data_IF_507793349677
#
_entry.id   IF_507793349677
#
_cell.length_a   1.000
_cell.length_b   1.000
_cell.length_c   1.000
_cell.angle_alpha   90.00
_cell.angle_beta   90.00
_cell.angle_gamma   90.00
#
_symmetry.space_group_name_H-M   'P 1'
#
loop_
_entity.id
_entity.type
_entity.pdbx_description
1 polymer ?
#
# COMPACT_ATOMS: atom_id res chain seq x y z
N UNK A 1 -21.43 6.82 16.89
CA UNK A 1 -19.89 6.66 17.05
C UNK A 1 -19.18 6.13 17.97
N UNK A 2 -18.77 4.49 17.55
CA UNK A 2 -18.28 4.05 18.72
C UNK A 2 -16.28 4.36 19.07
N UNK A 3 -16.39 4.31 20.56
CA UNK A 3 -15.58 5.08 21.29
C UNK A 3 -13.82 4.12 20.90
N UNK A 4 -12.63 4.67 20.75
CA UNK A 4 -11.80 3.92 20.71
C UNK A 4 -11.91 2.69 21.94
N UNK A 5 -11.73 1.48 21.15
CA UNK A 5 -10.95 0.44 22.59
C UNK A 5 -9.63 0.08 22.63
N UNK A 6 -9.33 -0.18 24.08
CA UNK A 6 -8.00 -0.57 24.48
C UNK A 6 -7.22 -1.64 23.43
N UNK A 7 -8.63 -2.33 23.40
CA UNK A 7 -8.45 -4.06 22.95
C UNK A 7 -7.85 -3.57 21.45
N UNK A 8 -8.66 -2.81 20.93
CA UNK A 8 -8.56 -2.29 19.43
C UNK A 8 -7.20 -1.33 19.03
N UNK A 9 -6.98 -0.62 19.75
CA UNK A 9 -5.44 0.06 19.87
C UNK A 9 -3.93 -0.91 19.57
N UNK A 10 -4.41 -2.37 20.73
CA UNK A 10 -3.67 -3.16 20.86
C UNK A 10 -3.53 -4.14 19.70
N UNK A 11 -4.79 -4.14 18.89
CA UNK A 11 -4.80 -5.05 17.73
C UNK A 11 -3.73 -4.46 16.40
N UNK A 12 -4.04 -2.71 16.88
CA UNK A 12 -3.26 -2.34 15.37
C UNK A 12 -2.13 -2.04 15.76
N UNK A 13 -1.40 -2.49 17.21
CA UNK A 13 0.14 -2.35 16.96
C UNK A 13 0.37 -3.88 15.77
N UNK A 14 1.92 -3.56 15.46
CA UNK A 14 2.23 -4.78 14.21
C UNK A 14 3.77 -4.37 14.48
N UNK A 15 4.80 -5.28 14.05
CA UNK A 15 6.34 -5.32 13.83
C UNK A 15 6.80 -4.67 12.79
N UNK A 16 7.11 -3.69 12.59
CA UNK A 16 7.77 -2.91 10.93
C UNK A 16 9.08 -4.33 10.16
N UNK A 17 8.45 -4.56 9.31
CA UNK A 17 9.38 -5.59 8.21
C UNK A 17 9.33 -4.91 6.69
N UNK A 18 10.54 -4.53 6.67
CA UNK A 18 11.25 -3.97 5.56
C UNK A 18 10.86 -4.98 4.28
N UNK A 19 10.44 -4.21 3.75
CA UNK A 19 9.84 -4.71 2.14
C UNK A 19 11.65 -5.07 1.24
N UNK A 20 12.33 -4.34 1.21
CA UNK A 20 13.44 -4.75 0.75
C UNK A 20 14.64 -5.95 1.51
N UNK A 21 13.49 -6.36 2.28
CA UNK A 21 14.18 -7.73 2.58
C UNK A 21 13.98 -8.96 1.74
N UNK A 22 12.64 -8.45 0.47
CA UNK A 22 12.41 -9.54 -0.49
C UNK A 22 12.64 -8.51 -1.81
N UNK A 23 13.33 -8.06 -1.88
CA UNK A 23 13.99 -7.82 -3.03
C UNK A 23 15.10 -7.67 -3.51
N UNK A 24 15.82 -7.48 -2.28
CA UNK A 24 17.55 -7.12 -2.73
C UNK A 24 18.14 -8.65 -2.50
N UNK A 25 18.71 -8.54 -3.73
CA UNK A 25 19.31 -10.24 -4.08
C UNK A 25 20.55 -10.04 -2.30
N UNK A 26 20.87 -9.65 -1.44
CA UNK A 26 22.12 -9.22 -0.57
C UNK A 26 20.81 -9.73 1.09
N UNK A 27 19.71 -9.60 0.99
CA UNK A 27 18.35 -9.78 1.80
C UNK A 27 17.35 -10.94 1.95
N UNK A 28 17.14 -11.36 0.09
CA UNK A 28 16.28 -12.11 -0.16
C UNK A 28 16.86 -13.51 0.31
N UNK A 29 17.94 -14.20 0.64
CA UNK A 29 18.12 -15.44 1.35
C UNK A 29 18.16 -15.45 2.64
N UNK A 30 17.82 -13.93 3.38
CA UNK A 30 17.66 -14.30 4.89
C UNK A 30 16.80 -15.11 5.33
N UNK A 31 17.20 -16.21 6.60
CA UNK A 31 15.35 -16.77 6.89
C UNK A 31 14.57 -15.98 7.81
N UNK A 32 13.22 -16.23 7.46
CA UNK A 32 11.82 -15.75 7.68
C UNK A 32 12.09 -15.82 9.04
N UNK A 33 12.76 -16.52 10.14
CA UNK A 33 13.28 -15.71 11.37
C UNK A 33 14.28 -14.76 11.57
N UNK A 34 15.03 -14.70 11.07
CA UNK A 34 16.08 -13.46 10.66
C UNK A 34 15.39 -11.96 10.51
N UNK A 35 14.68 -12.05 9.62
CA UNK A 35 13.56 -11.32 8.76
C UNK A 35 12.83 -10.48 10.26
N UNK A 36 12.26 -11.38 10.58
CA UNK A 36 10.95 -11.26 11.85
C UNK A 36 12.19 -10.47 13.14
N UNK A 37 13.33 -11.45 13.31
CA UNK A 37 14.00 -10.92 14.62
C UNK A 37 14.48 -9.15 13.91
N UNK A 38 14.82 -9.03 13.00
CA UNK A 38 15.14 -7.58 13.17
C UNK A 38 14.57 -6.50 12.53
N UNK A 39 13.33 -7.34 12.51
CA UNK A 39 12.00 -6.33 13.29
C UNK A 39 11.49 -6.36 14.42
N UNK A 40 11.65 -7.39 15.18
CA UNK A 40 11.41 -7.21 16.68
C UNK A 40 12.45 -6.39 17.15
N UNK A 41 13.76 -6.10 17.12
CA UNK A 41 14.72 -5.38 17.40
C UNK A 41 14.07 -3.79 17.05
N UNK A 42 14.28 -3.86 15.78
CA UNK A 42 13.70 -2.38 15.17
C UNK A 42 12.92 -1.56 16.34
N UNK A 43 11.66 -2.29 16.58
CA UNK A 43 10.75 -2.23 17.50
C UNK A 43 11.15 -1.25 18.96
N UNK A 44 11.90 -2.06 19.49
CA UNK A 44 12.73 -2.14 20.51
C UNK A 44 13.63 -0.84 20.82
N UNK A 45 14.09 -0.07 19.16
CA UNK A 45 15.05 0.72 19.65
C UNK A 45 14.50 2.07 20.73
N UNK A 46 12.93 2.21 20.79
CA UNK A 46 12.46 3.16 21.69
C UNK A 46 12.71 2.61 22.87
N UNK A 47 12.59 1.31 23.63
CA UNK A 47 13.03 1.20 25.02
C UNK A 47 15.01 1.50 25.10
N UNK A 48 15.68 0.90 23.73
CA UNK A 48 17.01 1.54 24.21
C UNK A 48 17.20 3.16 24.64
N UNK A 49 16.60 4.16 23.83
CA UNK A 49 16.42 5.36 23.85
C UNK A 49 16.38 5.90 25.22
N UNK A 50 14.81 5.18 25.59
CA UNK A 50 14.74 5.70 26.98
C UNK A 50 15.36 5.08 28.19
N UNK A 51 16.19 3.95 27.70
CA UNK A 51 17.43 2.99 28.92
C UNK A 51 18.81 4.61 28.75
N UNK A 52 18.31 5.32 27.99
CA UNK A 52 19.92 6.17 27.67
C UNK A 52 21.00 5.19 27.15
N UNK A 53 20.70 4.34 26.05
CA UNK A 53 21.56 2.97 25.60
C UNK A 53 21.90 3.65 24.12
N UNK A 54 22.72 4.97 24.14
CA UNK A 54 23.07 5.71 23.31
C UNK A 54 24.36 5.74 23.50
N UNK A 55 25.36 6.08 21.97
CA UNK A 55 27.00 5.27 22.38
C UNK A 55 27.05 7.17 21.96
N UNK A 56 28.68 7.36 21.68
CA UNK A 56 28.83 8.87 21.82
C UNK A 56 28.67 9.19 20.43
N UNK A 57 28.61 8.12 19.33
CA UNK A 57 28.41 8.63 17.79
C UNK A 57 27.18 9.22 17.62
N UNK A 58 26.10 8.59 18.96
CA UNK A 58 24.20 8.47 18.86
C UNK A 58 23.71 7.56 18.14
N UNK A 59 24.77 6.57 18.21
CA UNK A 59 24.15 5.30 17.97
C UNK A 59 23.43 4.04 18.54
N UNK A 60 22.00 3.65 18.87
CA UNK A 60 21.96 3.09 19.62
C UNK A 60 22.10 1.48 19.26
N UNK A 61 22.53 1.07 21.05
CA UNK A 61 22.60 -0.59 21.13
C UNK A 61 21.47 -1.41 22.37
N UNK A 62 21.90 -2.10 21.97
CA UNK A 62 20.95 -3.29 22.88
C UNK A 62 22.27 -3.79 24.18
N UNK A 63 21.48 -3.53 25.60
CA UNK A 63 22.44 -4.63 26.29
C UNK A 63 21.99 -5.64 26.51
N UNK A 64 21.69 -6.85 25.66
CA UNK A 64 20.75 -7.73 26.29
C UNK A 64 21.47 -9.21 26.63
N UNK A 65 21.36 -10.20 27.36
CA UNK A 65 21.95 -11.34 27.77
C UNK A 65 21.17 -12.04 26.33
N UNK A 66 22.04 -13.77 25.81
CA UNK A 66 21.38 -14.56 25.11
C UNK A 66 19.55 -15.08 25.86
N UNK A 67 19.78 -15.28 27.08
CA UNK A 67 18.36 -15.58 27.51
C UNK A 67 17.78 -14.28 27.46
N UNK A 68 17.44 -13.06 27.40
CA UNK A 68 16.89 -12.17 27.26
C UNK A 68 16.37 -12.20 25.66
N UNK A 69 17.27 -12.07 24.91
CA UNK A 69 16.99 -12.13 23.42
C UNK A 69 16.44 -13.17 23.09
N UNK A 70 16.58 -14.82 23.82
CA UNK A 70 15.65 -16.01 23.42
C UNK A 70 14.37 -15.40 23.65
N UNK A 71 13.72 -15.01 24.75
CA UNK A 71 12.37 -14.89 25.85
C UNK A 71 12.32 -13.04 24.94
N UNK A 72 12.67 -12.51 23.99
CA UNK A 72 12.01 -11.68 23.36
C UNK A 72 11.60 -12.19 22.15
N UNK A 73 12.47 -13.21 21.06
CA UNK A 73 12.48 -13.44 20.11
C UNK A 73 11.23 -14.90 20.09
N UNK A 74 11.13 -15.05 21.19
CA UNK A 74 10.38 -16.53 21.67
C UNK A 74 11.17 -17.33 21.01
N UNK A 75 12.30 -18.03 20.83
CA UNK A 75 13.41 -18.86 20.66
C UNK A 75 13.78 -19.63 21.84
N UNK A 76 12.96 -21.13 21.99
CA UNK A 76 13.96 -22.00 23.10
C UNK A 76 15.68 -22.29 22.84
N UNK A 77 15.67 -22.50 21.28
CA UNK A 77 17.07 -23.35 21.19
C UNK A 77 18.49 -22.05 21.09
N UNK A 78 19.25 -22.15 21.61
CA UNK A 78 20.62 -21.45 21.78
C UNK A 78 21.30 -21.13 20.44
N UNK A 79 21.00 -22.20 19.71
CA UNK A 79 21.80 -22.97 18.75
C UNK A 79 20.78 -21.84 17.24
N UNK A 80 19.22 -21.89 17.05
CA UNK A 80 18.46 -20.99 16.44
C UNK A 80 18.74 -19.45 16.57
N UNK A 81 19.23 -18.70 17.98
CA UNK A 81 19.80 -17.79 18.09
C UNK A 81 20.67 -17.49 17.71
N UNK A 82 22.16 -18.46 17.55
CA UNK A 82 23.44 -18.42 17.40
C UNK A 82 23.60 -17.85 15.48
N UNK A 83 22.27 -18.89 15.20
CA UNK A 83 22.08 -19.30 13.50
C UNK A 83 21.62 -17.89 12.72
N UNK A 84 20.64 -17.27 13.35
CA UNK A 84 19.98 -16.17 13.23
C UNK A 84 20.99 -14.97 13.77
N UNK A 85 21.49 -14.41 14.38
CA UNK A 85 22.78 -13.64 14.49
C UNK A 85 23.84 -13.67 13.59
N UNK A 86 24.35 -14.99 12.96
CA UNK A 86 25.47 -15.22 11.92
C UNK A 86 24.52 -14.12 11.09
N UNK A 87 23.67 -14.73 10.41
CA UNK A 87 22.98 -14.54 9.15
C UNK A 87 22.44 -12.95 9.20
N UNK A 88 22.01 -12.29 10.07
CA UNK A 88 22.01 -10.64 10.11
C UNK A 88 23.37 -10.05 10.02
N UNK A 89 24.54 -11.13 11.10
CA UNK A 89 26.01 -10.41 10.82
C UNK A 89 26.27 -10.01 9.55
N UNK A 90 26.20 -11.66 8.82
CA UNK A 90 26.54 -11.50 7.41
C UNK A 90 26.38 -10.61 6.17
N UNK A 91 24.61 -10.26 6.58
CA UNK A 91 24.03 -9.44 5.73
C UNK A 91 24.04 -7.95 5.97
N UNK A 92 25.05 -7.36 6.97
CA UNK A 92 25.62 -6.42 7.31
C UNK A 92 24.10 -5.54 8.00
N UNK A 93 23.70 -6.58 8.70
CA UNK A 93 22.16 -5.94 9.52
C UNK A 93 22.36 -6.00 10.98
N UNK A 94 23.63 -6.52 11.38
CA UNK A 94 23.77 -6.25 12.59
C UNK A 94 25.17 -6.42 13.20
N UNK A 95 26.08 -6.21 14.62
CA UNK A 95 26.98 -5.90 14.72
C UNK A 95 26.66 -6.18 16.31
N UNK A 96 27.78 -6.72 17.18
CA UNK A 96 27.92 -7.10 18.26
C UNK A 96 29.45 -6.78 18.48
N UNK A 97 29.68 -5.73 19.66
CA UNK A 97 30.72 -5.32 19.87
C UNK A 97 30.99 -5.93 21.88
N UNK A 98 31.80 -6.74 21.89
CA UNK A 98 32.60 -6.99 22.99
C UNK A 98 33.22 -5.75 24.12
N UNK A 99 32.75 -5.54 24.94
CA UNK A 99 33.03 -4.26 25.52
C UNK A 99 33.87 -4.92 27.00
N UNK A 100 34.38 -6.08 27.58
CA UNK A 100 35.30 -6.71 28.45
C UNK A 100 34.89 -8.34 29.15
N UNK A 101 35.34 -8.46 30.38
CA UNK A 101 35.13 -9.76 30.85
C UNK A 101 33.71 -9.34 31.82
N UNK A 102 32.96 -10.32 32.07
CA UNK A 102 31.54 -10.49 32.66
C UNK A 102 30.78 -8.80 32.07
N UNK A 103 31.02 -8.49 31.23
CA UNK A 103 29.87 -7.21 30.62
C UNK A 103 29.07 -7.80 29.33
N UNK A 104 27.96 -7.34 29.18
CA UNK A 104 27.12 -8.25 28.20
C UNK A 104 27.64 -7.09 27.10
N UNK A 105 27.48 -7.86 25.53
CA UNK A 105 28.11 -7.18 24.51
C UNK A 105 27.14 -6.13 24.23
N UNK A 106 27.52 -5.12 23.49
CA UNK A 106 26.47 -4.00 22.52
C UNK A 106 26.25 -4.98 21.65
N UNK A 107 24.83 -5.12 21.41
CA UNK A 107 24.34 -4.74 20.07
C UNK A 107 23.99 -3.88 19.16
N UNK A 108 23.84 -3.55 17.84
CA UNK A 108 23.82 -2.50 17.05
C UNK A 108 23.12 -3.23 15.92
N UNK A 109 21.85 -2.65 16.07
CA UNK A 109 20.80 -3.13 14.77
C UNK A 109 21.38 -1.94 13.48
N UNK A 110 21.83 -2.38 12.17
CA UNK A 110 21.97 -1.31 11.20
C UNK A 110 20.39 -1.57 10.22
N UNK A 111 20.98 -0.42 9.76
CA UNK A 111 19.58 0.19 8.27
C UNK A 111 19.64 -0.72 7.15
N UNK A 112 19.05 -1.71 6.98
CA UNK A 112 19.55 -2.12 5.30
C UNK A 112 19.83 -1.12 4.57
N UNK A 113 20.52 -1.73 3.53
CA UNK A 113 21.05 -1.06 2.30
C UNK A 113 19.55 -1.05 1.00
N UNK A 114 19.10 -0.12 0.19
CA UNK A 114 18.11 -0.07 -0.90
C UNK A 114 19.39 0.59 -2.08
N UNK A 115 19.15 -0.03 -3.00
CA UNK A 115 19.41 -0.08 -4.13
C UNK A 115 18.35 0.34 -5.18
N UNK A 116 18.75 1.30 -6.48
CA UNK A 116 17.79 1.93 -7.04
C UNK A 116 16.39 0.89 -7.53
N UNK A 117 17.46 -0.77 -8.05
CA UNK A 117 16.54 -1.76 -8.78
C UNK A 117 15.26 -1.92 -7.36
N UNK A 118 15.77 -1.70 -6.15
CA UNK A 118 14.80 -2.67 -5.21
C UNK A 118 14.02 -1.21 -5.17
N UNK A 119 14.03 0.01 -5.37
CA UNK A 119 12.86 0.88 -5.60
C UNK A 119 12.20 0.75 -7.05
N UNK A 120 12.21 0.61 -7.54
CA UNK A 120 11.57 -0.40 -9.00
C UNK A 120 10.97 -1.25 -8.97
N UNK A 121 11.58 -2.18 -8.37
CA UNK A 121 10.68 -3.44 -7.25
C UNK A 121 9.71 -3.22 -6.71
N UNK A 122 9.84 -2.76 -5.43
CA UNK A 122 9.41 -2.58 -4.58
C UNK A 122 8.00 -1.80 -5.08
N UNK A 123 8.58 -0.78 -5.77
CA UNK A 123 7.01 0.20 -6.55
C UNK A 123 6.14 -0.11 -7.86
N UNK A 124 6.90 -1.74 -8.21
CA UNK A 124 5.82 -2.44 -9.33
C UNK A 124 5.42 -3.53 -8.33
N UNK A 125 5.65 -4.01 -7.54
CA UNK A 125 5.18 -5.49 -6.34
C UNK A 125 3.98 -4.19 -5.70
N UNK A 126 3.81 -3.42 -5.76
CA UNK A 126 2.75 -2.69 -4.77
C UNK A 126 1.82 -1.77 -5.73
N UNK A 127 1.91 -1.84 -7.46
CA UNK A 127 1.44 -1.60 -8.11
C UNK A 127 0.68 -2.50 -8.64
N UNK A 128 1.22 -4.02 -8.62
CA UNK A 128 0.35 -5.21 -9.30
C UNK A 128 -0.45 -5.68 -9.41
N UNK A 129 -1.65 -4.93 -10.15
CA UNK A 129 -3.31 -5.71 -10.29
C UNK A 129 -3.30 -6.92 -10.62
N UNK A 130 -3.18 -7.98 -9.80
CA UNK A 130 -3.56 -9.15 -10.02
C UNK A 130 -4.66 -9.52 -11.09
N UNK A 131 -4.57 -9.46 -12.81
CA UNK A 131 -5.28 -9.84 -13.46
C UNK A 131 -5.69 -11.00 -13.10
N UNK A 132 -6.91 -11.00 -12.74
CA UNK A 132 -8.28 -12.15 -12.65
C UNK A 132 -8.06 -12.79 -13.95
N UNK A 133 -7.26 -13.75 -14.36
CA UNK A 133 -7.31 -14.64 -15.86
C UNK A 133 -7.63 -16.09 -14.92
N UNK A 134 -8.97 -16.16 -15.25
CA UNK A 134 -9.56 -17.50 -14.61
C UNK A 134 -9.51 -18.38 -15.25
N UNK A 135 -8.06 -18.83 -14.72
CA UNK A 135 -6.96 -19.84 -14.99
C UNK A 135 -7.57 -20.87 -13.85
N UNK A 136 -8.70 -21.19 -13.83
CA UNK A 136 -9.34 -22.62 -13.23
C UNK A 136 -8.55 -23.68 -13.95
N UNK A 137 -7.50 -24.46 -13.11
CA UNK A 137 -6.77 -25.88 -13.81
C UNK A 137 -6.05 -25.31 -14.99
N UNK A 138 -4.68 -25.87 -15.12
CA UNK A 138 -3.87 -25.90 -15.91
C UNK A 138 -4.51 -26.86 -17.22
N UNK A 139 -5.03 -26.17 -18.12
CA UNK A 139 -5.59 -26.81 -19.31
C UNK A 139 -4.44 -27.76 -19.91
N UNK A 140 -3.49 -28.10 -19.52
CA UNK A 140 -2.21 -29.14 -19.80
C UNK A 140 -3.04 -30.36 -19.84
N UNK A 141 -4.32 -30.57 -19.45
CA UNK A 141 -5.29 -31.71 -19.69
C UNK A 141 -6.35 -31.75 -21.05
N UNK A 142 -6.18 -30.32 -21.92
CA UNK A 142 -7.46 -30.25 -23.05
C UNK A 142 -6.31 -30.78 -24.04
N UNK A 143 -6.45 -32.23 -24.50
CA UNK A 143 -5.89 -32.17 -25.71
C UNK A 143 -6.67 -31.95 -27.01
N UNK A 144 -5.70 -31.23 -27.87
CA UNK A 144 -6.36 -30.50 -29.24
C UNK A 144 -6.77 -31.29 -30.03
N UNK A 145 -8.34 -31.69 -29.90
CA UNK A 145 -8.69 -32.33 -31.45
C UNK A 145 -8.24 -31.31 -32.76
N UNK A 146 -7.32 -31.89 -33.24
CA UNK A 146 -7.15 -31.26 -34.61
C UNK A 146 -8.16 -31.60 -35.68
N UNK A 147 -8.50 -31.06 -36.81
CA UNK A 147 -10.00 -31.40 -37.64
C UNK A 147 -8.92 -32.52 -38.43
N UNK A 148 -10.06 -33.71 -38.25
CA UNK A 148 -10.42 -34.84 -39.02
C UNK A 148 -11.56 -34.83 -39.85
N UNK A 149 -11.90 -34.57 -40.78
CA UNK A 149 -12.90 -34.85 -41.89
C UNK A 149 -12.48 -36.55 -42.15
N UNK A 150 -13.52 -37.28 -41.74
CA UNK A 150 -13.87 -38.94 -42.02
C UNK A 150 -12.31 -39.16 -43.37
N UNK A 151 -11.97 -40.43 -42.18
CA UNK A 151 -12.10 -41.86 -42.61
C UNK A 151 -10.76 -42.29 -41.71
N UNK A 152 -10.84 -43.88 -41.13
CA UNK A 152 -10.53 -44.74 -40.96
C UNK A 152 -8.79 -44.32 -39.86
N UNK A 153 -8.91 -44.82 -38.57
CA UNK A 153 -7.92 -45.57 -38.18
C UNK A 153 -8.08 -45.95 -36.59
N UNK A 154 -8.04 -47.43 -36.15
CA UNK A 154 -7.91 -48.60 -35.02
C UNK A 154 -7.96 -47.54 -33.61
N UNK A 155 -8.92 -48.43 -32.84
CA UNK A 155 -9.48 -48.45 -31.35
C UNK A 155 -7.89 -48.89 -31.04
N UNK A 156 -7.15 -47.54 -30.23
CA UNK A 156 -6.77 -48.27 -29.00
C UNK A 156 -7.41 -48.06 -27.69
N UNK A 157 -7.90 -49.44 -26.83
CA UNK A 157 -7.81 -49.67 -26.19
C UNK A 157 -7.28 -48.61 -24.60
N UNK A 158 -7.85 -47.48 -23.88
CA UNK A 158 -7.63 -47.11 -22.71
C UNK A 158 -8.20 -48.34 -21.50
N UNK A 159 -6.81 -49.00 -21.51
CA UNK A 159 -7.20 -49.44 -19.88
C UNK A 159 -6.96 -48.72 -18.12
N UNK A 160 -8.08 -48.66 -18.02
CA UNK A 160 -7.99 -47.70 -16.54
C UNK A 160 -7.47 -48.37 -15.42
N UNK A 161 -6.83 -47.90 -14.50
CA UNK A 161 -6.53 -48.20 -13.27
C UNK A 161 -7.40 -48.21 -12.53
N UNK A 162 -7.22 -49.56 -12.12
CA UNK A 162 -8.62 -49.81 -11.19
C UNK A 162 -8.05 -49.61 -9.47
N UNK A 163 -7.43 -48.44 -9.16
CA UNK A 163 -6.79 -48.13 -8.02
C UNK A 163 -7.88 -47.19 -7.12
N UNK A 164 -8.93 -46.55 -7.80
CA UNK A 164 -9.62 -45.84 -6.88
C UNK A 164 -10.97 -45.68 -7.79
N UNK A 165 -11.72 -46.63 -6.99
CA UNK A 165 -13.15 -46.50 -7.85
C UNK A 165 -13.93 -46.71 -6.46
N UNK A 166 -14.88 -45.68 -5.91
CA UNK A 166 -15.82 -45.86 -4.90
C UNK A 166 -17.28 -46.13 -5.34
N UNK A 167 -17.41 -47.33 -4.41
CA UNK A 167 -18.30 -48.21 -5.25
C UNK A 167 -20.17 -47.33 -4.75
N UNK A 168 -20.63 -47.57 -5.61
CA UNK A 168 -22.45 -47.09 -5.75
C UNK A 168 -22.60 -48.05 -4.84
N UNK A 169 -23.84 -47.45 -4.43
CA UNK A 169 -25.00 -48.28 -4.00
C UNK A 169 -26.06 -47.33 -3.25
N UNK A 170 -27.29 -47.31 -3.91
CA UNK A 170 -28.23 -46.89 -3.27
C UNK A 170 -28.99 -45.96 -5.11
N UNK A 171 -29.78 -46.77 -5.28
CA UNK A 171 -31.10 -46.33 -6.25
C UNK A 171 -32.58 -46.66 -5.73
N UNK A 172 -33.20 -45.56 -5.43
CA UNK A 172 -34.77 -45.89 -5.41
C UNK A 172 -35.28 -44.26 -5.04
N UNK A 173 -36.56 -43.89 -5.97
CA UNK A 173 -37.33 -44.64 -5.93
C UNK A 173 -38.38 -43.73 -7.27
N UNK A 174 -39.27 -44.51 -8.17
CA UNK A 174 -40.37 -44.54 -9.23
C UNK A 174 -41.47 -43.23 -8.45
N UNK A 175 -41.72 -42.96 -9.56
CA UNK A 175 -43.19 -43.20 -10.21
C UNK A 175 -43.83 -41.94 -11.14
N UNK A 176 -44.32 -42.29 -11.78
CA UNK A 176 -44.96 -41.58 -13.21
C UNK A 176 -46.12 -41.67 -12.82
N UNK A 177 -47.15 -40.76 -13.56
CA UNK A 177 -48.25 -40.37 -13.76
C UNK A 177 -48.02 -39.27 -14.45
N UNK A 178 -48.49 -39.10 -16.05
CA UNK A 178 -49.09 -38.92 -17.08
C UNK A 178 -50.27 -38.87 -17.55
N UNK A 179 -51.09 -37.65 -18.14
CA UNK A 179 -52.36 -37.86 -18.53
C UNK A 179 -53.21 -36.50 -18.10
N UNK A 180 -54.13 -35.51 -18.77
CA UNK A 180 -54.27 -35.64 -20.17
C UNK A 180 -54.77 -33.69 -19.80
N UNK A 181 -54.57 -32.76 -20.50
CA UNK A 181 -55.81 -32.71 -21.81
C UNK A 181 -55.13 -31.83 -22.72
N UNK A 182 -55.45 -32.10 -24.31
CA UNK A 182 -55.88 -31.07 -25.42
C UNK A 182 -56.64 -29.73 -25.26
N UNK A 183 -56.01 -28.77 -25.85
CA UNK A 183 -56.77 -28.59 -27.16
C UNK A 183 -56.08 -27.31 -27.64
N UNK A 184 -56.10 -27.37 -29.11
CA UNK A 184 -55.58 -26.29 -30.20
C UNK A 184 -55.90 -24.84 -29.66
N UNK A 185 -54.46 -23.90 -30.03
CA UNK A 185 -54.87 -22.92 -31.39
C UNK A 185 -53.57 -22.77 -31.58
N UNK A 186 -53.08 -22.64 -33.11
CA UNK A 186 -52.49 -22.84 -34.03
C UNK A 186 -52.04 -21.02 -33.93
N UNK A 187 -51.01 -20.81 -34.33
CA UNK A 187 -50.16 -19.61 -34.67
C UNK A 187 -50.62 -18.14 -34.15
N UNK A 188 -50.05 -17.52 -33.40
CA UNK A 188 -48.72 -16.46 -34.00
C UNK A 188 -48.01 -16.30 -33.31
N UNK A 189 -46.42 -16.23 -34.36
CA UNK A 189 -45.04 -15.96 -33.95
C UNK A 189 -45.64 -14.09 -33.66
N UNK A 190 -45.22 -13.89 -32.48
CA UNK A 190 -44.29 -13.02 -31.47
C UNK A 190 -43.39 -12.70 -30.84
N UNK A 191 -42.10 -12.49 -30.68
CA UNK A 191 -41.30 -12.37 -29.20
C UNK A 191 -41.64 -12.00 -28.57
N UNK A 192 -41.50 -12.41 -27.03
CA UNK A 192 -41.33 -12.29 -25.58
C UNK A 192 -40.01 -12.49 -25.28
N UNK A 193 -38.89 -11.62 -25.39
CA UNK A 193 -37.88 -11.62 -24.83
C UNK A 193 -38.01 -11.44 -23.13
N UNK A 194 -38.63 -12.21 -22.09
CA UNK A 194 -38.85 -11.64 -20.98
C UNK A 194 -37.17 -10.85 -20.54
N UNK A 195 -37.06 -9.86 -20.56
CA UNK A 195 -35.66 -9.33 -19.99
C UNK A 195 -36.42 -9.77 -18.45
N UNK A 196 -35.09 -10.50 -18.57
CA UNK A 196 -34.05 -10.64 -16.89
C UNK A 196 -33.38 -9.60 -17.15
N UNK A 197 -34.02 -8.74 -16.33
CA UNK A 197 -32.91 -7.11 -15.58
C UNK A 197 -32.69 -7.72 -14.22
N UNK A 198 -31.22 -8.71 -14.32
CA UNK A 198 -30.41 -8.84 -13.58
C UNK A 198 -29.58 -7.66 -13.23
N UNK A 199 -29.61 -6.85 -12.55
CA UNK A 199 -28.71 -5.83 -12.19
C UNK A 199 -27.03 -5.97 -12.43
N UNK A 200 -26.28 -5.75 -13.74
CA UNK A 200 -24.93 -6.18 -13.35
C UNK A 200 -23.78 -4.60 -12.66
N UNK A 201 -23.95 -5.86 -11.63
CA UNK A 201 -23.50 -5.03 -10.54
C UNK A 201 -22.05 -4.93 -10.35
N UNK A 202 -21.67 -5.22 -11.08
CA UNK A 202 -20.10 -5.41 -11.79
C UNK A 202 -19.32 -3.85 -12.06
N UNK A 203 -20.08 -2.92 -12.30
CA UNK A 203 -19.58 -1.59 -12.42
C UNK A 203 -18.79 -0.54 -11.56
N UNK A 204 -19.50 -0.72 -9.91
CA UNK A 204 -18.55 0.16 -9.17
C UNK A 204 -17.49 0.19 -8.92
N UNK A 205 -17.07 -1.07 -8.87
CA UNK A 205 -15.73 -1.69 -8.11
C UNK A 205 -14.66 -1.28 -9.33
N UNK A 206 -14.63 -1.14 -10.71
CA UNK A 206 -14.26 -0.90 -11.56
C UNK A 206 -13.88 0.43 -11.80
N UNK A 207 -15.40 0.98 -11.36
CA UNK A 207 -15.13 2.88 -11.02
C UNK A 207 -14.69 3.38 -10.18
N UNK A 208 -14.12 2.92 -8.71
CA UNK A 208 -13.51 2.95 -8.41
C UNK A 208 -12.15 2.71 -8.00
N UNK A 209 -11.67 1.71 -8.86
CA UNK A 209 -10.38 1.58 -8.82
C UNK A 209 -9.39 2.20 -9.87
N UNK A 210 -10.70 2.74 -10.98
CA UNK A 210 -9.77 3.80 -11.97
C UNK A 210 -9.64 4.71 -11.62
N UNK A 211 -10.80 5.24 -10.52
CA UNK A 211 -10.66 7.12 -10.01
C UNK A 211 -9.33 6.95 -8.96
N UNK A 212 -8.86 5.53 -8.28
CA UNK A 212 -8.02 5.78 -7.48
C UNK A 212 -6.49 5.92 -8.10
N UNK A 213 -6.86 5.13 -9.34
CA UNK A 213 -5.15 5.55 -10.62
C UNK A 213 -5.16 6.15 -10.58
N UNK A 214 -6.29 7.47 -11.66
CA UNK A 214 -6.27 8.19 -11.84
C UNK A 214 -5.56 9.68 -10.91
N UNK A 215 -6.18 9.06 -9.30
CA UNK A 215 -6.14 10.36 -8.37
C UNK A 215 -4.35 10.10 -7.71
N UNK A 216 -3.84 8.71 -8.17
CA UNK A 216 -2.76 8.83 -8.00
C UNK A 216 -1.34 9.56 -8.86
N UNK A 217 -1.77 9.46 -9.93
CA UNK A 217 -1.39 9.67 -11.06
C UNK A 217 -1.33 12.04 -11.25
N UNK A 218 -2.77 12.16 -10.93
CA UNK A 218 -2.38 13.54 -10.79
C UNK A 218 -2.03 14.01 -9.22
N UNK A 219 -2.14 13.57 -8.56
CA UNK A 219 -1.35 13.98 -7.54
C UNK A 219 0.18 13.75 -6.74
N UNK A 220 0.33 12.49 -8.48
CA UNK A 220 2.07 12.55 -8.34
C UNK A 220 2.99 14.43 -8.24
N UNK A 221 4.06 13.96 -8.04
CA UNK A 221 5.06 15.64 -7.62
C UNK A 221 4.55 16.34 -6.68
N UNK A 222 3.00 16.13 -6.08
CA UNK A 222 2.88 17.15 -4.64
C UNK A 222 3.50 16.75 -3.40
N UNK A 223 3.53 17.46 -2.78
CA UNK A 223 3.95 17.21 -0.89
C UNK A 223 2.84 16.43 -0.56
N UNK A 224 3.56 15.10 0.54
CA UNK A 224 2.57 14.18 0.67
C UNK A 224 1.30 14.86 1.84
N UNK A 225 1.10 15.98 2.29
CA UNK A 225 -0.13 16.38 2.99
C UNK A 225 -0.60 17.03 2.35
N UNK A 226 -0.54 17.37 0.89
CA UNK A 226 -1.21 17.99 -0.30
C UNK A 226 -2.19 16.91 -0.81
N UNK A 227 -0.75 16.15 -0.81
CA UNK A 227 -1.84 14.37 -1.64
C UNK A 227 -3.14 14.18 -0.62
N UNK A 228 -2.48 14.20 0.52
CA UNK A 228 -3.48 13.49 1.63
C UNK A 228 -5.11 14.14 1.51
N UNK A 229 -4.20 15.40 1.86
CA UNK A 229 -5.98 16.38 1.85
C UNK A 229 -6.90 16.72 0.41
N UNK A 230 -5.62 16.35 -0.61
CA UNK A 230 -6.31 16.40 -1.88
C UNK A 230 -7.34 15.33 -2.62
N UNK A 231 -6.80 14.19 -2.10
CA UNK A 231 -7.63 12.81 -2.20
C UNK A 231 -8.75 12.85 -1.77
N UNK A 232 -9.49 13.30 -0.88
CA UNK A 232 -11.01 13.90 -0.49
C UNK A 232 -11.72 14.63 -1.52
N UNK A 233 -11.21 15.30 -2.61
CA UNK A 233 -11.85 15.88 -3.84
C UNK A 233 -12.08 14.47 -4.66
N UNK A 234 -12.84 14.68 -5.65
CA UNK A 234 -13.44 14.40 -6.71
C UNK A 234 -11.75 14.53 -7.89
N UNK A 235 -11.76 13.57 -8.86
CA UNK A 235 -10.74 13.44 -9.91
C UNK A 235 -10.73 14.95 -10.68
N UNK A 236 -12.18 15.29 -11.02
CA UNK A 236 -12.20 16.07 -12.02
C UNK A 236 -11.80 17.47 -11.16
N UNK A 237 -12.43 17.57 -9.86
CA UNK A 237 -11.89 18.64 -8.53
C UNK A 237 -10.67 18.65 -8.63
N UNK A 238 -10.00 18.02 -7.92
CA UNK A 238 -8.13 17.92 -7.70
C UNK A 238 -7.59 18.57 -9.14
N UNK A 239 -8.06 18.07 -10.49
CA UNK A 239 -7.12 18.60 -11.61
C UNK A 239 -7.64 20.23 -11.74
N UNK A 240 -8.21 20.46 -11.30
CA UNK A 240 -8.65 21.89 -11.29
C UNK A 240 -7.81 22.85 -10.59
N UNK A 241 -7.99 22.07 -9.35
CA UNK A 241 -7.38 22.49 -7.69
C UNK A 241 -5.57 22.55 -8.09
N UNK A 242 -4.92 21.64 -8.56
CA UNK A 242 -3.47 21.76 -8.73
C UNK A 242 -3.52 22.71 -10.20
N UNK A 243 -3.85 22.62 -11.01
CA UNK A 243 -4.01 23.59 -11.67
C UNK A 243 -4.10 24.68 -10.81
N UNK A 244 -4.53 25.65 -10.19
CA UNK A 244 -4.65 26.76 -9.75
C UNK A 244 -3.74 26.56 -8.63
N UNK A 245 -3.10 25.81 -7.54
CA UNK A 245 -2.40 25.90 -7.02
C UNK A 245 -0.94 26.14 -7.94
N UNK A 246 -0.64 25.37 -8.78
CA UNK A 246 0.46 25.40 -9.97
C UNK A 246 0.82 27.21 -9.97
N UNK A 247 -0.03 26.99 -10.81
CA UNK A 247 -0.43 28.49 -11.26
C UNK A 247 -0.13 29.56 -10.56
N UNK A 248 -0.69 29.48 -9.12
CA UNK A 248 -0.42 30.66 -8.44
C UNK A 248 1.07 30.62 -7.28
N UNK A 249 1.62 29.23 -7.60
CA UNK A 249 3.32 29.00 -7.21
C UNK A 249 3.81 29.81 -7.77
N UNK A 250 3.70 29.53 -9.47
CA UNK A 250 4.29 30.10 -10.53
C UNK A 250 4.48 31.58 -10.47
N UNK A 251 2.75 32.00 -10.05
CA UNK A 251 2.82 33.50 -10.52
C UNK A 251 3.54 34.41 -9.23
N UNK A 252 3.75 33.74 -8.09
CA UNK A 252 4.01 34.28 -7.36
C UNK A 252 5.75 34.32 -7.14
N UNK A 253 6.20 33.21 -7.62
CA UNK A 253 7.57 32.91 -7.99
C UNK A 253 8.37 34.13 -8.60
N UNK A 254 7.42 34.64 -9.63
CA UNK A 254 7.97 35.01 -10.68
C UNK A 254 7.73 36.70 -10.41
N UNK A 255 6.74 36.96 -9.23
CA UNK A 255 6.34 38.46 -8.66
C UNK A 255 7.53 38.84 -7.84
N UNK A 256 7.88 38.22 -7.54
CA UNK A 256 9.12 38.34 -5.74
C UNK A 256 10.54 38.11 -6.68
N UNK A 257 11.39 36.76 -7.96
CA UNK A 257 12.41 36.80 -8.15
C UNK A 257 12.42 35.69 -7.26
N UNK A 258 11.67 35.04 -6.46
CA UNK A 258 11.74 33.70 -5.38
C UNK A 258 11.82 32.47 -6.34
N UNK A 259 12.13 31.31 -5.29
CA UNK A 259 12.14 29.64 -5.83
C UNK A 259 11.59 29.06 -4.69
N UNK A 260 10.29 29.24 -4.48
CA UNK A 260 9.14 28.56 -3.38
C UNK A 260 9.01 27.71 -3.95
N UNK A 261 9.45 26.25 -3.53
CA UNK A 261 8.89 24.96 -3.71
C UNK A 261 7.81 24.63 -2.63
N UNK A 262 6.85 23.54 -3.15
CA UNK A 262 5.45 23.09 -2.58
C UNK A 262 5.58 23.01 -1.18
N UNK A 263 6.84 22.21 -1.11
CA UNK A 263 7.47 21.74 -0.03
C UNK A 263 7.74 22.86 1.25
N UNK A 264 8.31 23.68 0.74
CA UNK A 264 8.44 25.06 1.91
C UNK A 264 7.51 25.68 2.54
N UNK A 265 6.10 25.44 1.71
CA UNK A 265 4.81 26.03 2.13
C UNK A 265 3.65 25.22 2.78
N UNK A 266 4.20 24.32 2.61
CA UNK A 266 3.46 22.87 2.19
C UNK A 266 1.87 22.90 3.51
N UNK A 267 1.97 23.39 4.47
CA UNK A 267 1.27 23.60 5.75
C UNK A 267 -0.02 24.89 6.16
N UNK A 268 0.73 25.74 5.14
CA UNK A 268 0.31 27.37 4.71
C UNK A 268 -1.03 27.12 3.71
N UNK A 269 -0.36 26.26 2.35
CA UNK A 269 -1.27 25.68 1.28
C UNK A 269 -2.65 24.74 1.95
N UNK A 270 -1.52 23.99 2.81
CA UNK A 270 -3.09 22.73 3.43
C UNK A 270 -4.18 23.51 4.11
N UNK A 271 -3.77 24.25 4.99
CA UNK A 271 -4.66 25.38 5.99
C UNK A 271 -5.90 26.11 4.73
N UNK A 272 -4.76 26.88 3.64
CA UNK A 272 -6.11 27.40 2.64
C UNK A 272 -6.97 26.23 1.90
N UNK A 273 -6.84 25.36 1.89
CA UNK A 273 -7.62 24.36 1.01
C UNK A 273 -8.64 24.07 2.17
N UNK A 274 -8.27 23.75 3.67
CA UNK A 274 -9.59 23.58 4.63
C UNK A 274 -10.76 24.70 4.28
N UNK A 275 -9.46 26.00 4.23
CA UNK A 275 -10.37 26.99 4.38
C UNK A 275 -11.61 27.50 2.91
N UNK A 276 -10.67 27.23 1.81
CA UNK A 276 -11.38 27.24 0.36
C UNK A 276 -12.65 25.49 0.47
N UNK A 277 -12.54 24.70 1.33
CA UNK A 277 -13.32 23.55 1.12
C UNK A 277 -15.03 23.86 2.05
N UNK A 278 -14.47 24.33 3.47
CA UNK A 278 -15.58 25.00 4.25
C UNK A 278 -16.20 26.19 3.40
N UNK A 279 -15.47 27.04 2.23
CA UNK A 279 -16.32 28.31 1.47
C UNK A 279 -17.04 27.23 0.78
N UNK A 280 -16.63 26.30 0.02
CA UNK A 280 -17.73 25.58 -1.10
C UNK A 280 -18.70 25.34 -0.28
N UNK A 281 -18.62 25.38 0.73
CA UNK A 281 -20.07 24.22 1.32
C UNK A 281 -21.01 25.52 1.60
N UNK A 282 -20.19 26.70 2.33
CA UNK A 282 -21.21 27.54 2.69
C UNK A 282 -21.79 28.24 1.63
N UNK A 283 -20.92 28.62 0.34
CA UNK A 283 -21.82 28.91 -0.89
C UNK A 283 -22.54 27.96 -1.42
N UNK A 284 -22.36 26.99 -1.66
CA UNK A 284 -23.06 25.82 -2.10
C UNK A 284 -22.73 25.91 -3.73
N UNK A 285 -21.41 26.57 -3.89
CA UNK A 285 -20.77 26.30 -5.24
C UNK A 285 -20.07 25.30 -5.45
N UNK A 286 -19.73 25.22 -7.27
CA UNK A 286 -18.37 24.35 -7.24
C UNK A 286 -16.54 24.50 -7.53
N UNK A 287 -15.99 24.22 -7.34
CA UNK A 287 -15.03 23.97 -7.21
C UNK A 287 -14.36 24.59 -8.78
N UNK A 288 -15.18 24.29 -9.83
CA UNK A 288 -14.94 25.11 -11.07
C UNK A 288 -15.19 26.51 -10.70
N UNK A 289 -16.76 27.25 -10.54
CA UNK A 289 -16.81 28.25 -10.07
C UNK A 289 -16.15 29.04 -9.20
N UNK A 290 -15.10 28.94 -8.03
CA UNK A 290 -14.49 29.61 -7.39
C UNK A 290 -13.11 29.41 -7.62
N UNK A 291 -12.78 29.28 -8.76
CA UNK A 291 -11.25 28.94 -8.97
C UNK A 291 -10.67 30.34 -9.13
N UNK A 292 -11.27 31.47 -9.11
CA UNK A 292 -10.91 32.86 -8.65
C UNK A 292 -10.70 33.23 -7.25
N UNK A 293 -11.42 32.39 -6.49
CA UNK A 293 -11.29 32.46 -5.03
C UNK A 293 -9.87 31.67 -4.65
N UNK A 294 -9.76 30.42 -5.31
CA UNK A 294 -9.25 29.48 -4.63
C UNK A 294 -7.37 30.46 -5.12
N UNK A 295 -7.21 31.01 -6.14
CA UNK A 295 -6.44 31.56 -6.63
C UNK A 295 -5.80 32.60 -5.88
N UNK A 296 -7.00 33.78 -5.41
CA UNK A 296 -6.19 34.80 -4.82
C UNK A 296 -6.07 34.31 -3.11
N UNK A 297 -6.14 33.43 -2.72
CA UNK A 297 -6.25 32.63 -0.86
C UNK A 297 -5.09 31.98 -1.18
N UNK A 298 -4.86 31.29 -2.39
CA UNK A 298 -3.14 30.98 -2.56
C UNK A 298 -1.98 32.07 -2.34
N UNK A 299 -2.48 32.90 -3.38
CA UNK A 299 -1.64 34.02 -3.42
C UNK A 299 -1.41 34.93 -2.32
N UNK A 300 -2.43 35.44 -1.54
CA UNK A 300 -2.22 35.60 0.04
C UNK A 300 -1.76 35.39 0.75
N UNK A 301 -1.65 33.83 1.02
CA UNK A 301 -1.27 33.39 1.65
C UNK A 301 0.34 32.81 1.57
N UNK A 302 0.91 33.04 0.35
CA UNK A 302 2.17 33.18 -0.23
C UNK A 302 3.00 34.40 0.59
N UNK A 303 2.27 35.48 0.01
CA UNK A 303 2.69 36.74 0.34
C UNK A 303 2.62 36.70 1.89
N UNK A 304 1.65 36.54 2.98
CA UNK A 304 1.89 36.46 4.07
C UNK A 304 3.25 35.66 4.64
N UNK A 305 2.95 34.19 4.19
CA UNK A 305 4.44 33.67 4.62
C UNK A 305 5.50 34.02 4.12
N UNK A 306 6.05 34.71 2.83
CA UNK A 306 7.07 35.33 2.39
C UNK A 306 7.66 36.39 3.34
N UNK A 307 6.53 37.61 3.93
CA UNK A 307 6.27 38.31 4.44
C UNK A 307 6.75 38.55 6.07
N UNK A 308 6.26 37.39 6.34
CA UNK A 308 6.79 36.50 7.59
C UNK A 308 8.85 36.20 7.58
N UNK A 309 9.01 35.48 6.51
CA UNK A 309 10.11 34.89 6.16
C UNK A 309 11.05 36.23 5.99
N UNK A 310 10.51 37.45 5.30
CA UNK A 310 11.97 38.40 5.52
C UNK A 310 11.67 39.44 6.36
N UNK A 311 11.05 39.30 7.53
CA UNK A 311 10.75 39.60 8.56
C UNK A 311 11.67 38.62 10.04
N UNK A 312 11.55 37.37 9.23
CA UNK A 312 12.94 36.73 10.64
C UNK A 312 14.50 36.72 9.67
N UNK A 313 14.60 36.93 8.47
CA UNK A 313 15.87 37.59 8.44
C UNK A 313 16.24 38.79 8.39
N UNK A 314 15.71 39.63 8.81
CA UNK A 314 15.32 41.04 9.17
C UNK A 314 16.46 41.50 10.61
N UNK A 315 15.44 40.25 11.49
CA UNK A 315 15.62 40.37 12.86
C UNK A 315 17.13 39.92 13.50
N UNK A 316 17.73 38.80 12.71
CA UNK A 316 18.99 38.07 12.87
C UNK A 316 19.79 39.22 12.21
N UNK A 317 19.92 39.97 10.97
CA UNK A 317 20.45 40.97 10.88
C UNK A 317 21.36 42.12 11.61
N UNK A 318 19.92 43.00 12.31
CA UNK A 318 20.17 43.97 13.63
C UNK A 318 19.62 43.51 14.63
N UNK A 319 20.08 42.77 14.93
CA UNK A 319 19.96 42.24 16.21
C UNK A 319 20.97 42.59 17.79
N UNK A 320 20.78 43.61 17.95
CA UNK A 320 21.56 45.05 18.74
C UNK A 320 21.90 44.52 20.04
N UNK A 321 21.71 43.13 20.42
CA UNK A 321 22.35 42.10 21.28
C UNK A 321 23.31 40.98 20.98
N UNK A 322 23.80 41.46 19.90
CA UNK A 322 24.94 40.67 19.56
C UNK A 322 25.79 41.52 18.88
N UNK A 323 26.37 43.17 19.79
CA UNK A 323 27.36 43.93 19.56
C UNK A 323 28.64 43.41 20.71
#
# INVERSE_FOLDING_TARGET
>A
MSNFNIKEIQKEKFYQLPKVFFTNPKYVNLSNDAKITWSILRDRLDLSIRNNWVDKNGDIFFIYTNEKLKSILNISSPNKLSKIKKELTQADLFNQIRVGLNKPNKLYIKKPEVTEADVYYISQQENDIEQRNNTDVSNSYVQKYDNDTSRNINLIHHDISKEYTNDTDLSNTDYIETENNDTHDMNDTYNNSTNHNHSNHTNHQQTEFNNDALKFQVLEELPQQLQDYLNKFEIREIRIIKSVLLKGKKSFNNAHDTYYRLEDVEFEIVSVLKRFKAMLLQKNESVEAMQGYLMQSIKAELEETHALYMRRQNIKKHNIFNQ
#
